data_IF_669642972447
#
_entry.id   IF_669642972447
#
_cell.length_a   1.000
_cell.length_b   1.000
_cell.length_c   1.000
_cell.angle_alpha   90.00
_cell.angle_beta   90.00
_cell.angle_gamma   90.00
#
_symmetry.space_group_name_H-M   'P 1'
#
loop_
_entity.id
_entity.type
_entity.pdbx_description
1 polymer ?
#
# COMPACT_ATOMS: atom_id res chain seq x y z
N UNK A 1 -44.44 -27.38 14.71
CA UNK A 1 -43.29 -26.40 14.76
C UNK A 1 -43.02 -25.64 13.47
N UNK A 2 -43.07 -24.98 12.91
CA UNK A 2 -42.94 -24.62 11.62
C UNK A 2 -41.92 -23.68 11.58
N UNK A 3 -40.80 -23.92 11.08
CA UNK A 3 -39.20 -23.14 10.82
C UNK A 3 -39.53 -21.88 10.26
N UNK A 4 -39.94 -20.91 10.50
CA UNK A 4 -39.73 -19.59 10.12
C UNK A 4 -38.18 -19.15 9.34
N UNK A 5 -37.69 -19.23 8.81
CA UNK A 5 -36.59 -18.73 7.59
C UNK A 5 -36.42 -17.08 8.37
N UNK A 6 -35.39 -16.59 8.92
CA UNK A 6 -34.89 -15.42 9.35
C UNK A 6 -34.83 -14.81 7.59
N UNK A 7 -35.30 -13.88 7.27
CA UNK A 7 -35.27 -13.17 6.10
C UNK A 7 -34.16 -11.83 6.90
N UNK A 8 -33.05 -12.48 6.34
CA UNK A 8 -31.59 -11.14 6.54
C UNK A 8 -31.86 -10.31 5.65
N UNK A 9 -32.86 -9.14 5.93
CA UNK A 9 -32.50 -7.75 5.17
C UNK A 9 -31.11 -7.48 5.73
N UNK A 10 -30.21 -7.69 4.83
CA UNK A 10 -28.99 -6.78 4.86
C UNK A 10 -29.34 -5.69 4.22
N UNK A 11 -29.02 -4.34 5.32
CA UNK A 11 -29.46 -3.00 5.04
C UNK A 11 -28.62 -2.54 4.50
N UNK A 12 -28.40 -2.78 2.69
CA UNK A 12 -27.69 -2.22 2.13
C UNK A 12 -28.17 -0.99 1.68
N UNK A 13 -28.05 0.17 2.22
CA UNK A 13 -28.22 1.43 1.65
C UNK A 13 -28.18 1.31 0.27
N UNK A 14 -29.19 1.52 -0.91
CA UNK A 14 -29.49 1.54 -2.31
C UNK A 14 -28.01 2.74 -2.08
N UNK A 15 -26.83 1.77 -2.70
CA UNK A 15 -26.01 3.15 -3.62
C UNK A 15 -25.85 2.91 -4.45
N UNK A 16 -26.78 3.89 -5.36
CA UNK A 16 -26.58 3.76 -6.91
C UNK A 16 -25.00 4.66 -6.75
N UNK A 17 -24.60 3.84 -7.74
CA UNK A 17 -23.20 4.23 -8.60
C UNK A 17 -21.83 4.07 -7.35
N UNK A 18 -21.92 2.99 -6.01
CA UNK A 18 -20.70 2.50 -4.63
C UNK A 18 -20.02 1.12 -5.87
N UNK A 19 -20.86 0.79 -7.28
CA UNK A 19 -19.82 -0.11 -8.27
C UNK A 19 -19.13 0.39 -8.97
N UNK A 20 -20.14 1.31 -9.61
CA UNK A 20 -19.66 2.90 -10.52
C UNK A 20 -18.40 3.15 -10.02
N UNK A 21 -17.98 3.51 -8.63
CA UNK A 21 -16.43 3.79 -8.29
C UNK A 21 -15.53 3.14 -8.86
N UNK A 22 -15.51 1.53 -9.02
CA UNK A 22 -14.81 0.35 -9.49
C UNK A 22 -14.54 0.38 -10.67
N UNK A 23 -15.76 1.00 -11.75
CA UNK A 23 -15.65 0.38 -13.26
C UNK A 23 -13.95 0.31 -13.81
N UNK A 24 -13.52 1.88 -12.94
CA UNK A 24 -12.49 2.46 -13.76
C UNK A 24 -11.56 1.17 -12.68
N UNK A 25 -11.53 0.49 -12.15
CA UNK A 25 -10.41 -1.16 -11.83
C UNK A 25 -10.69 -2.09 -12.97
N UNK A 26 -11.53 -2.31 -13.31
CA UNK A 26 -11.45 -2.91 -14.50
C UNK A 26 -11.41 -3.03 -15.95
N UNK A 27 -10.59 -1.66 -16.32
CA UNK A 27 -9.92 -1.17 -17.53
C UNK A 27 -8.33 -0.92 -16.85
N UNK A 28 -7.90 -1.32 -15.88
CA UNK A 28 -6.99 -1.29 -15.56
C UNK A 28 -6.19 -2.31 -15.79
N UNK A 29 -5.02 -2.29 -16.54
CA UNK A 29 -3.75 -3.58 -16.54
C UNK A 29 -3.25 -4.02 -15.12
N UNK A 30 -3.10 -5.25 -14.81
CA UNK A 30 -2.78 -6.08 -13.68
C UNK A 30 -2.05 -5.54 -12.68
N UNK A 31 -0.71 -4.93 -13.61
CA UNK A 31 -0.08 -3.87 -12.89
C UNK A 31 -0.18 -2.68 -12.08
N UNK A 32 -1.07 -2.14 -13.07
CA UNK A 32 -2.24 -1.04 -12.43
C UNK A 32 -3.09 -1.22 -11.45
N UNK A 33 -3.06 -2.09 -11.03
CA UNK A 33 -4.76 -2.41 -10.15
C UNK A 33 -3.79 -3.07 -8.82
N UNK A 34 -2.77 -3.69 -8.89
CA UNK A 34 -1.71 -4.33 -8.17
C UNK A 34 -0.91 -2.89 -7.35
N UNK A 35 -0.71 -1.78 -7.92
CA UNK A 35 -0.30 -0.79 -7.43
C UNK A 35 -1.76 0.20 -6.85
N UNK A 36 -2.51 0.32 -7.15
CA UNK A 36 -4.27 0.71 -6.77
C UNK A 36 -4.44 0.32 -5.08
N UNK A 37 -4.00 -1.09 -5.37
CA UNK A 37 -4.18 -1.49 -4.11
C UNK A 37 -2.87 -1.55 -2.89
N UNK A 38 -2.17 -0.98 -3.29
CA UNK A 38 -0.88 -1.36 -2.17
C UNK A 38 -1.07 0.41 -1.75
N UNK A 39 -1.76 1.36 -2.65
CA UNK A 39 -1.69 2.62 -2.82
C UNK A 39 -2.91 3.15 -1.06
N UNK A 40 -3.62 1.94 -1.41
CA UNK A 40 -4.77 2.18 -0.48
C UNK A 40 -4.54 1.34 1.48
N UNK A 41 -3.05 0.37 1.32
CA UNK A 41 -3.10 0.10 2.23
C UNK A 41 -2.55 0.96 3.32
N UNK A 42 -3.41 1.06 4.57
CA UNK A 42 -2.66 2.09 4.87
C UNK A 42 -1.14 1.69 5.89
N UNK A 43 -0.76 0.17 6.05
CA UNK A 43 0.23 -0.10 6.48
C UNK A 43 1.25 0.25 5.25
N UNK A 44 1.07 0.16 4.43
CA UNK A 44 1.81 0.38 2.82
C UNK A 44 2.27 2.08 2.82
N UNK A 45 1.21 2.84 3.11
CA UNK A 45 1.52 4.21 2.87
C UNK A 45 2.34 4.66 4.60
N UNK A 46 2.30 3.80 5.62
CA UNK A 46 3.16 4.04 6.84
C UNK A 46 4.66 3.42 6.42
N UNK A 47 4.86 2.10 5.90
CA UNK A 47 6.46 1.97 5.63
C UNK A 47 6.90 2.91 4.52
N UNK A 48 5.87 3.09 3.50
CA UNK A 48 6.77 4.24 2.49
C UNK A 48 7.47 5.64 3.41
N UNK A 49 6.29 6.37 4.30
CA UNK A 49 6.45 7.30 4.72
C UNK A 49 7.66 7.28 5.50
N UNK A 50 7.93 6.52 6.78
CA UNK A 50 9.12 5.69 7.31
C UNK A 50 10.33 5.98 5.98
N UNK A 51 10.48 4.65 5.29
CA UNK A 51 11.02 4.46 4.40
C UNK A 51 11.72 6.35 3.80
N UNK A 52 11.01 7.49 3.65
CA UNK A 52 11.46 8.26 3.10
C UNK A 52 11.91 8.96 4.13
N UNK A 53 11.41 9.03 5.24
CA UNK A 53 11.88 9.81 6.62
C UNK A 53 13.77 9.28 6.78
N UNK A 54 13.90 7.87 6.34
CA UNK A 54 15.37 7.27 6.59
C UNK A 54 16.14 7.85 5.68
N UNK A 55 16.30 9.18 4.74
CA UNK A 55 17.11 9.35 3.99
C UNK A 55 18.51 9.13 4.35
N UNK A 56 20.02 8.62 3.72
CA UNK A 56 20.70 7.96 3.92
C UNK A 56 21.60 9.31 4.50
N UNK A 57 21.89 9.25 6.29
CA UNK A 57 22.77 10.23 7.09
C UNK A 57 24.08 9.80 6.74
N UNK A 58 25.03 11.30 5.71
CA UNK A 58 26.07 11.24 5.63
C UNK A 58 26.95 10.73 7.02
N UNK A 59 28.20 9.40 7.01
CA UNK A 59 28.62 9.47 8.08
C UNK A 59 29.95 10.54 7.91
N UNK A 60 30.65 11.30 8.68
CA UNK A 60 31.72 12.21 8.99
C UNK A 60 32.72 11.13 9.54
N UNK A 61 33.83 10.68 8.70
CA UNK A 61 35.10 10.55 9.14
C UNK A 61 36.04 11.18 9.73
N UNK A 62 36.83 10.69 11.43
CA UNK A 62 37.27 11.58 11.48
C UNK A 62 38.45 12.43 10.73
N UNK A 63 38.38 11.69 9.75
CA UNK A 63 39.33 11.96 8.35
C UNK A 63 38.65 13.66 7.41
N UNK A 64 37.71 13.70 7.37
CA UNK A 64 36.85 14.78 7.41
C UNK A 64 36.07 13.90 5.69
N UNK A 65 36.54 12.49 5.37
CA UNK A 65 35.60 12.04 4.61
C UNK A 65 34.25 11.88 4.57
N UNK A 66 33.31 12.03 3.98
CA UNK A 66 31.71 11.86 3.81
C UNK A 66 31.68 10.21 3.36
N UNK A 67 30.83 9.44 4.08
CA UNK A 67 30.69 8.21 3.61
C UNK A 67 29.35 8.08 3.67
N UNK A 68 28.53 7.69 2.94
CA UNK A 68 27.09 7.22 2.31
C UNK A 68 27.08 6.20 2.20
N UNK A 69 25.93 5.17 3.27
CA UNK A 69 26.32 3.77 3.49
C UNK A 69 24.71 3.21 2.54
N UNK A 70 25.45 3.41 1.67
CA UNK A 70 23.99 3.08 0.48
C UNK A 70 23.19 1.24 1.00
N UNK A 71 22.41 1.43 1.75
CA UNK A 71 21.41 0.16 1.99
C UNK A 71 20.91 -0.18 0.51
N UNK A 72 21.86 -1.77 0.39
CA UNK A 72 21.26 -2.51 -0.63
C UNK A 72 20.34 -3.18 -0.71
N UNK A 73 19.12 -3.30 0.45
CA UNK A 73 17.92 -3.51 0.10
C UNK A 73 17.20 -2.80 0.94
N UNK A 74 15.74 -2.54 0.76
CA UNK A 74 14.71 -1.76 1.34
C UNK A 74 13.80 -3.06 2.09
N UNK A 75 14.36 -3.77 3.02
CA UNK A 75 13.73 -4.71 3.86
C UNK A 75 12.08 -3.88 4.06
N UNK A 76 11.45 -2.95 3.71
CA UNK A 76 10.21 -2.70 4.26
C UNK A 76 9.72 -2.52 2.29
N UNK A 77 10.47 -2.50 1.63
CA UNK A 77 9.90 -2.47 0.15
C UNK A 77 9.77 -4.29 -0.28
N UNK A 78 10.36 -4.84 0.25
CA UNK A 78 10.59 -6.17 0.34
C UNK A 78 9.11 -6.93 0.69
N UNK A 79 8.84 -6.38 1.77
CA UNK A 79 7.73 -6.83 2.68
C UNK A 79 6.11 -6.75 1.46
N UNK A 80 6.54 -5.39 0.46
CA UNK A 80 5.52 -5.47 -0.26
C UNK A 80 5.73 -5.76 -2.09
N UNK A 81 6.58 -6.92 -1.89
CA UNK A 81 6.94 -7.39 -3.09
C UNK A 81 7.22 -6.06 -4.22
N UNK A 82 8.09 -4.74 -3.45
CA UNK A 82 9.07 -4.32 -4.13
C UNK A 82 10.31 -4.00 -3.89
N UNK A 83 11.28 -4.09 -5.34
CA UNK A 83 12.51 -3.70 -5.20
C UNK A 83 12.54 -2.57 -4.13
N UNK A 84 12.80 -1.06 -4.44
CA UNK A 84 12.43 -0.18 -3.68
C UNK A 84 11.02 1.04 -3.47
N UNK A 85 11.28 1.48 -2.77
CA UNK A 85 10.01 2.66 -2.92
C UNK A 85 10.86 3.88 -3.31
N UNK A 86 9.73 3.87 -4.63
CA UNK A 86 9.89 5.03 -5.55
C UNK A 86 8.92 6.59 -5.35
#
# INVERSE_FOLDING_TARGET
>A
MTYVKPQSKLYLPSLPNALSSYDYVASLSGSALAWEYLRRHPDYCRDWRISRAGRLKPLRLTSGTKLIRIRRQFLRALKWGLYFFR
#
